data_IF_938538524399
#
_entry.id   IF_938538524399
#
_cell.length_a   1.000
_cell.length_b   1.000
_cell.length_c   1.000
_cell.angle_alpha   90.00
_cell.angle_beta   90.00
_cell.angle_gamma   90.00
#
_symmetry.space_group_name_H-M   'P 1'
#
loop_
_entity.id
_entity.type
_entity.pdbx_description
1 polymer ?
#
# COMPACT_ATOMS: atom_id res chain seq x y z
N UNK A 1 -2.20 -16.05 24.58
CA UNK A 1 -2.63 -17.16 23.28
C UNK A 1 -2.05 -17.53 22.62
N UNK A 2 -0.97 -18.31 22.60
CA UNK A 2 0.42 -18.49 21.70
C UNK A 2 -0.04 -18.83 20.44
N UNK A 3 0.46 -18.64 19.26
CA UNK A 3 0.24 -19.85 18.08
C UNK A 3 1.68 -20.27 17.87
N UNK A 4 1.38 -20.97 16.92
CA UNK A 4 2.54 -21.60 16.14
C UNK A 4 2.32 -21.90 14.55
N UNK A 5 2.99 -21.33 13.98
CA UNK A 5 2.98 -21.17 12.63
C UNK A 5 3.82 -22.33 11.88
N UNK A 6 3.47 -23.56 11.33
CA UNK A 6 3.98 -24.21 10.34
C UNK A 6 4.33 -24.07 8.36
N UNK A 7 5.17 -23.84 7.92
CA UNK A 7 5.50 -24.11 6.68
C UNK A 7 6.08 -25.26 5.79
N UNK A 8 5.38 -25.44 5.24
CA UNK A 8 5.56 -27.08 4.42
C UNK A 8 6.20 -26.62 2.76
N UNK A 9 7.37 -26.30 2.56
CA UNK A 9 7.65 -26.13 1.17
C UNK A 9 8.35 -27.38 0.34
N UNK A 10 8.16 -28.35 0.76
CA UNK A 10 8.97 -29.40 0.45
C UNK A 10 8.50 -29.82 -1.02
N UNK A 11 7.36 -29.22 -1.50
CA UNK A 11 6.99 -29.01 -2.80
C UNK A 11 7.31 -28.16 -3.71
N UNK A 12 8.05 -28.13 -4.77
CA UNK A 12 8.28 -26.87 -5.61
C UNK A 12 6.72 -25.97 -6.06
N UNK A 13 5.79 -27.10 -6.54
CA UNK A 13 4.68 -26.18 -6.44
C UNK A 13 3.95 -26.13 -6.07
N UNK A 14 3.86 -25.98 -4.43
CA UNK A 14 2.85 -25.85 -3.38
C UNK A 14 3.44 -25.33 -2.01
N UNK A 15 3.22 -24.43 -1.40
CA UNK A 15 3.65 -24.01 -0.05
C UNK A 15 2.56 -23.78 0.21
N UNK A 16 2.37 -24.87 1.89
CA UNK A 16 1.45 -24.75 2.74
C UNK A 16 2.10 -24.14 4.10
N UNK A 17 0.83 -23.39 4.17
CA UNK A 17 0.88 -22.25 5.68
C UNK A 17 -0.16 -22.53 6.71
N UNK A 18 0.16 -23.06 8.34
CA UNK A 18 -0.68 -23.62 9.08
C UNK A 18 -0.60 -22.83 10.22
N UNK A 19 -1.68 -22.19 10.85
CA UNK A 19 -1.54 -21.41 11.79
C UNK A 19 -2.06 -22.64 13.13
N UNK A 20 -1.54 -22.99 14.44
CA UNK A 20 -2.56 -23.85 15.07
C UNK A 20 -2.09 -23.10 16.66
N UNK A 21 -2.95 -23.11 17.20
CA UNK A 21 -3.40 -23.17 18.42
C UNK A 21 -2.05 -23.88 20.00
N UNK A 22 -1.24 -23.38 20.18
CA UNK A 22 -0.57 -23.53 21.19
C UNK A 22 -0.75 -24.97 21.90
N UNK A 23 -1.91 -24.15 22.85
CA UNK A 23 -2.42 -25.46 24.04
C UNK A 23 -3.31 -26.43 23.67
N UNK A 24 -4.16 -26.21 22.26
CA UNK A 24 -5.18 -27.01 22.27
C UNK A 24 -5.25 -28.30 20.36
N UNK A 25 -3.18 -27.59 20.35
CA UNK A 25 -2.97 -28.11 18.78
C UNK A 25 -4.09 -28.51 17.56
N UNK A 26 -5.04 -27.49 17.69
CA UNK A 26 -5.76 -27.05 16.62
C UNK A 26 -5.76 -26.31 15.78
N UNK A 27 -5.85 -26.58 14.22
CA UNK A 27 -5.44 -25.36 13.56
C UNK A 27 -6.61 -24.23 13.62
N UNK A 28 -6.26 -23.59 13.33
CA UNK A 28 -7.36 -21.99 13.28
C UNK A 28 -7.01 -21.41 12.02
N UNK A 29 -6.16 -21.06 11.12
CA UNK A 29 -6.02 -21.07 9.84
C UNK A 29 -5.12 -21.82 8.97
N UNK A 30 -5.67 -21.87 7.82
CA UNK A 30 -4.44 -22.73 6.68
C UNK A 30 -4.59 -21.98 5.61
N UNK A 31 -3.52 -21.54 4.75
CA UNK A 31 -3.11 -21.56 3.63
C UNK A 31 -2.20 -22.17 2.32
N UNK A 32 -2.48 -22.02 0.97
CA UNK A 32 -2.11 -22.99 0.37
C UNK A 32 -1.49 -21.55 -1.18
N UNK A 33 -0.29 -21.77 -0.92
CA UNK A 33 0.54 -20.81 -2.21
C UNK A 33 0.74 -21.89 -3.46
N UNK A 34 0.13 -21.86 -4.25
CA UNK A 34 0.76 -22.24 -5.71
C UNK A 34 1.50 -21.21 -6.59
N UNK A 35 2.61 -21.85 -7.73
CA UNK A 35 3.56 -21.62 -7.99
C UNK A 35 2.70 -20.98 -9.58
N UNK A 36 1.66 -21.63 -9.96
CA UNK A 36 1.08 -21.49 -11.13
C UNK A 36 0.38 -19.89 -11.86
N UNK A 37 -0.02 -19.23 -10.88
CA UNK A 37 -0.56 -18.24 -10.92
C UNK A 37 -0.06 -17.32 -9.41
N UNK A 38 0.73 -16.08 -10.04
CA UNK A 38 1.40 -15.44 -9.22
C UNK A 38 -0.08 -14.06 -8.37
N UNK A 39 -0.58 -14.11 -6.99
CA UNK A 39 -0.95 -13.50 -6.44
C UNK A 39 -0.19 -11.54 -6.46
N UNK A 40 -0.91 -11.33 -7.15
CA UNK A 40 -0.24 -9.81 -7.43
C UNK A 40 -1.20 -8.84 -6.64
N UNK A 41 -1.75 -9.18 -6.31
CA UNK A 41 -3.35 -8.35 -4.81
C UNK A 41 -2.08 -8.31 -4.12
N UNK A 42 -2.25 -6.91 -3.54
CA UNK A 42 -1.88 -6.29 -2.35
C UNK A 42 0.18 -6.08 -2.58
N UNK A 43 0.52 -6.26 -3.87
CA UNK A 43 1.95 -5.90 -4.19
C UNK A 43 1.57 -4.55 -4.10
N UNK A 44 2.76 -3.64 -3.82
CA UNK A 44 3.37 -2.30 -3.48
C UNK A 44 4.21 -2.01 -5.22
N UNK A 45 4.53 -1.34 -5.68
CA UNK A 45 5.19 -0.72 -6.66
C UNK A 45 5.65 0.48 -7.08
N UNK A 46 6.48 1.09 -7.13
CA UNK A 46 7.54 2.25 -7.81
C UNK A 46 6.90 2.12 -9.40
N UNK A 47 5.87 2.72 -9.51
CA UNK A 47 5.39 3.07 -10.85
C UNK A 47 5.63 4.61 -11.42
N UNK A 48 5.56 4.60 -12.66
CA UNK A 48 5.59 6.10 -13.51
C UNK A 48 4.22 6.43 -14.45
N UNK A 49 3.63 7.57 -14.09
CA UNK A 49 2.41 7.76 -15.06
C UNK A 49 2.68 7.99 -16.11
N UNK A 50 1.78 7.28 -16.82
CA UNK A 50 2.21 7.47 -18.19
C UNK A 50 1.09 8.31 -19.16
N UNK A 51 -0.05 8.39 -18.93
CA UNK A 51 -1.18 9.36 -19.18
C UNK A 51 -1.90 9.35 -18.47
N UNK A 52 -2.76 10.53 -18.07
CA UNK A 52 -4.04 11.19 -17.74
C UNK A 52 -5.11 11.52 -18.45
N UNK A 53 -6.09 10.88 -18.24
CA UNK A 53 -7.42 10.77 -18.64
C UNK A 53 -8.38 11.75 -17.67
N UNK A 54 -8.34 12.93 -18.65
CA UNK A 54 -9.56 13.70 -17.43
C UNK A 54 -10.87 13.25 -17.31
N UNK A 55 -11.43 12.53 -18.63
CA UNK A 55 -12.51 11.95 -19.17
C UNK A 55 -12.98 10.76 -17.86
N UNK A 56 -11.72 10.29 -17.64
CA UNK A 56 -12.19 9.05 -16.51
C UNK A 56 -11.82 9.81 -15.08
N UNK A 57 -11.57 10.48 -15.23
CA UNK A 57 -10.70 11.40 -13.45
C UNK A 57 -9.64 10.48 -13.32
N UNK A 58 -8.86 9.83 -13.95
CA UNK A 58 -7.60 8.84 -13.62
C UNK A 58 -6.43 8.58 -14.31
N UNK A 59 -5.51 8.12 -13.62
CA UNK A 59 -3.90 8.04 -14.61
C UNK A 59 -4.32 6.55 -14.93
N UNK A 60 -3.59 6.68 -16.22
CA UNK A 60 -2.94 4.86 -16.17
C UNK A 60 -1.38 4.96 -16.02
N UNK A 61 -0.93 4.00 -15.24
CA UNK A 61 0.70 3.78 -15.05
C UNK A 61 1.24 2.52 -15.35
N UNK A 62 2.39 2.45 -15.60
CA UNK A 62 3.30 1.65 -15.83
C UNK A 62 4.45 1.18 -14.46
N UNK A 63 3.45 -0.11 -14.08
CA UNK A 63 4.29 -0.57 -13.16
C UNK A 63 5.08 -2.04 -12.99
N UNK A 64 5.23 -2.55 -14.60
CA UNK A 64 6.35 -3.22 -14.72
C UNK A 64 5.60 -4.73 -15.29
N UNK A 65 4.51 -4.90 -15.90
CA UNK A 65 3.67 -6.09 -15.37
C UNK A 65 3.72 -6.46 -17.34
N UNK A 66 3.96 -5.68 -18.19
CA UNK A 66 3.49 -4.84 -19.43
C UNK A 66 1.91 -4.50 -19.73
N UNK A 67 1.25 -4.25 -18.66
CA UNK A 67 -0.19 -3.94 -18.89
C UNK A 67 -0.49 -2.70 -17.79
N UNK A 68 -0.70 -2.00 -18.61
CA UNK A 68 -0.94 -0.32 -17.80
C UNK A 68 -2.00 -0.38 -16.44
N UNK A 69 -1.84 0.20 -15.06
CA UNK A 69 -2.58 -0.09 -14.15
C UNK A 69 -3.36 0.94 -14.52
N UNK A 70 -4.47 0.87 -13.94
CA UNK A 70 -5.65 2.04 -13.82
C UNK A 70 -6.08 2.61 -12.59
N UNK A 71 -5.24 3.92 -12.33
CA UNK A 71 -5.34 4.64 -10.92
C UNK A 71 -6.62 5.31 -11.24
N UNK A 72 -7.71 5.48 -10.08
CA UNK A 72 -8.74 6.47 -10.08
C UNK A 72 -8.06 7.42 -9.35
N UNK A 73 -8.47 9.15 -9.76
CA UNK A 73 -8.02 10.10 -8.94
C UNK A 73 -8.40 10.33 -7.88
N UNK A 74 -9.90 9.63 -7.11
CA UNK A 74 -9.94 9.17 -5.78
C UNK A 74 -9.54 8.15 -5.03
N UNK A 75 -8.38 7.59 -5.58
CA UNK A 75 -7.21 6.55 -4.77
C UNK A 75 -5.77 7.44 -5.01
N UNK A 76 -5.58 8.44 -5.33
CA UNK A 76 -4.30 8.91 -5.04
C UNK A 76 -4.23 9.99 -3.42
N UNK A 77 -3.17 9.63 -2.83
CA UNK A 77 -3.06 10.15 -1.69
C UNK A 77 -2.86 12.11 -1.72
N UNK A 78 -3.42 12.77 -1.06
CA UNK A 78 -3.25 14.26 -1.56
C UNK A 78 -1.66 14.87 -1.31
N UNK A 79 -0.52 13.47 -0.81
CA UNK A 79 0.47 14.36 -1.29
C UNK A 79 1.61 14.45 -2.16
N UNK A 80 0.57 13.40 -3.46
CA UNK A 80 0.84 13.83 -4.52
C UNK A 80 0.81 14.62 -5.61
N UNK A 81 -0.43 15.39 -4.80
CA UNK A 81 -1.23 16.63 -5.55
C UNK A 81 0.03 17.60 -6.10
N UNK A 82 -0.11 18.34 -6.85
CA UNK A 82 1.14 19.53 -7.17
C UNK A 82 0.51 21.00 -6.53
N UNK A 83 0.21 20.92 -5.70
CA UNK A 83 -0.84 22.29 -4.59
C UNK A 83 0.22 22.72 -4.40
N UNK A 84 -0.27 24.43 -3.49
CA UNK A 84 0.93 24.85 -2.92
C UNK A 84 1.00 24.00 -1.41
N UNK A 85 2.08 24.40 -0.33
CA UNK A 85 1.79 23.76 0.79
C UNK A 85 1.30 23.86 1.81
N UNK A 86 0.29 25.34 1.94
CA UNK A 86 -0.75 25.78 2.47
C UNK A 86 -2.20 24.68 2.11
N UNK A 87 -1.97 24.29 0.76
CA UNK A 87 -3.24 23.47 0.05
C UNK A 87 -3.03 22.05 0.61
N UNK A 88 -1.96 22.07 0.47
CA UNK A 88 -1.45 20.60 0.78
C UNK A 88 -1.74 19.93 2.08
N UNK A 89 -1.40 20.47 3.38
CA UNK A 89 -1.76 21.29 4.61
C UNK A 89 -3.03 20.74 5.11
N UNK A 90 -4.21 21.32 4.35
CA UNK A 90 -5.43 21.77 4.86
C UNK A 90 -6.14 19.86 4.05
N UNK A 91 -5.51 20.12 2.75
CA UNK A 91 -6.22 18.81 2.48
C UNK A 91 -5.94 17.38 2.69
N UNK A 92 -4.83 17.14 3.82
CA UNK A 92 -4.27 16.12 4.54
C UNK A 92 -5.03 16.47 5.69
N UNK A 93 -5.48 17.86 6.34
CA UNK A 93 -5.51 17.45 7.37
C UNK A 93 -7.66 16.97 7.62
N UNK A 94 -7.86 17.14 6.47
CA UNK A 94 -9.27 16.79 5.64
C UNK A 94 -9.51 15.78 5.38
N UNK A 95 -8.14 14.56 4.88
CA UNK A 95 -7.97 13.25 4.87
C UNK A 95 -8.02 12.86 5.90
N UNK A 96 -7.18 13.31 7.26
CA UNK A 96 -6.96 12.39 8.11
C UNK A 96 -8.63 12.60 8.99
N UNK A 97 -9.33 13.60 8.95
CA UNK A 97 -10.53 13.88 9.34
C UNK A 97 -11.81 12.74 9.07
N UNK A 98 -11.39 12.64 7.72
CA UNK A 98 -12.44 11.53 7.22
C UNK A 98 -11.74 10.13 7.56
N UNK A 99 -10.88 9.85 8.27
CA UNK A 99 -10.59 8.54 8.17
C UNK A 99 -10.83 7.80 9.49
N UNK A 100 -11.06 8.95 10.62
CA UNK A 100 -11.47 8.86 12.10
C UNK A 100 -12.56 8.02 11.98
N UNK A 101 -13.38 7.93 11.20
CA UNK A 101 -14.99 7.04 11.31
C UNK A 101 -14.84 5.14 11.29
N UNK A 102 -13.63 4.71 10.86
CA UNK A 102 -13.60 3.28 11.20
C UNK A 102 -12.40 2.10 11.66
N UNK A 103 -11.69 3.29 12.17
CA UNK A 103 -10.79 2.23 13.33
C UNK A 103 -10.07 3.37 14.49
N UNK A 104 -10.94 2.91 16.03
CA UNK A 104 -10.70 3.77 17.38
C UNK A 104 -9.98 2.67 17.84
N UNK A 105 -8.34 2.59 17.56
CA UNK A 105 -7.35 2.50 17.91
C UNK A 105 -6.37 3.41 18.69
N UNK A 106 -6.67 3.73 19.58
CA UNK A 106 -6.00 5.02 20.99
C UNK A 106 -4.78 5.10 21.03
N UNK A 107 -3.80 4.06 20.71
CA UNK A 107 -2.25 4.17 21.09
C UNK A 107 -1.36 4.47 19.62
N UNK A 108 -1.81 4.89 18.50
CA UNK A 108 -0.75 5.54 17.41
C UNK A 108 -0.15 7.06 17.98
N UNK A 109 0.60 7.66 19.41
CA UNK A 109 1.47 8.33 19.80
C UNK A 109 2.40 8.21 19.06
N UNK A 110 2.40 8.23 17.34
CA UNK A 110 3.29 8.72 16.92
C UNK A 110 3.33 9.45 15.76
N UNK A 111 2.60 10.66 15.72
CA UNK A 111 2.68 11.64 14.95
C UNK A 111 3.94 12.46 14.90
N UNK A 112 4.84 11.84 14.71
CA UNK A 112 6.14 12.37 13.96
C UNK A 112 6.38 12.69 12.61
N UNK A 113 5.65 14.04 12.72
CA UNK A 113 5.82 14.55 11.18
C UNK A 113 6.84 15.04 10.40
N UNK A 114 7.81 13.59 10.05
CA UNK A 114 8.88 13.62 9.51
C UNK A 114 8.97 15.26 8.74
N UNK A 115 9.43 16.38 9.18
CA UNK A 115 10.07 17.34 8.37
C UNK A 115 10.80 17.01 7.10
N UNK A 116 10.13 16.49 5.93
CA UNK A 116 11.68 16.38 5.06
C UNK A 116 11.60 17.66 4.94
N UNK A 117 13.02 18.23 4.84
CA UNK A 117 13.51 19.46 4.28
C UNK A 117 13.59 19.44 2.43
N UNK A 118 13.16 20.16 2.34
CA UNK A 118 12.93 20.41 0.72
C UNK A 118 14.23 20.76 -0.05
N UNK A 119 15.33 20.15 0.46
CA UNK A 119 16.62 20.61 -0.49
C UNK A 119 16.61 20.27 -2.27
N UNK A 120 15.69 21.04 -2.57
CA UNK A 120 16.36 20.86 -4.02
C UNK A 120 15.72 22.09 -4.92
N UNK A 121 15.78 23.40 -4.68
CA UNK A 121 15.66 24.66 -5.15
C UNK A 121 16.89 25.39 -5.64
N UNK A 122 17.18 24.58 -7.66
CA UNK A 122 18.47 25.24 -7.91
C UNK A 122 19.68 24.69 -8.01
N UNK A 123 19.84 24.28 -9.64
CA UNK A 123 20.39 25.03 -10.32
C UNK A 123 20.28 24.46 -11.58
N UNK A 124 19.90 25.11 -12.37
CA UNK A 124 20.80 25.19 -13.87
C UNK A 124 21.28 23.67 -14.41
N UNK A 125 21.06 23.66 -15.49
CA UNK A 125 21.47 23.56 -16.79
C UNK A 125 20.91 23.39 -18.21
N UNK A 126 21.82 24.62 -18.92
CA UNK A 126 21.17 25.35 -19.81
C UNK A 126 21.19 24.39 -21.45
#
# INVERSE_FOLDING_TARGET
MSKKIYVDAVHPEETRVVVVDSATNRVSDFDVGTTTKPQIKGNIYLAKVIRVEPSLQAAFVDYGTGKNGFLPFSEIHPDYYQVSPEQKKKLLELAHANIVDDDDDPDDENDEVAEYDDHSAGEDNK
#
